data_IF_330044018443
#
_entry.id   IF_330044018443
#
_cell.length_a   1.000
_cell.length_b   1.000
_cell.length_c   1.000
_cell.angle_alpha   90.00
_cell.angle_beta   90.00
_cell.angle_gamma   90.00
#
_symmetry.space_group_name_H-M   'P 1'
#
loop_
_entity.id
_entity.type
_entity.pdbx_description
1 polymer ?
#
# COMPACT_ATOMS: atom_id res chain seq x y z
N UNK A 1 -5.44 -22.07 -24.64
CA UNK A 1 -4.81 -21.46 -22.81
C UNK A 1 -3.75 -22.74 -22.55
N UNK A 2 -2.72 -22.76 -21.96
CA UNK A 2 -1.61 -24.01 -21.70
C UNK A 2 -2.51 -24.56 -20.81
N UNK A 3 -1.99 -25.79 -20.22
CA UNK A 3 -2.60 -25.59 -18.30
C UNK A 3 -1.57 -25.06 -17.48
N UNK A 4 -0.84 -24.37 -17.83
CA UNK A 4 0.36 -23.50 -16.86
C UNK A 4 -0.77 -22.56 -16.40
N UNK A 5 -1.41 -21.89 -17.53
CA UNK A 5 -2.31 -20.87 -17.57
C UNK A 5 -3.52 -20.81 -16.77
N UNK A 6 -3.93 -22.13 -16.63
CA UNK A 6 -5.10 -22.10 -16.11
C UNK A 6 -4.86 -22.14 -14.51
N UNK A 7 -3.98 -22.96 -14.12
CA UNK A 7 -3.37 -22.90 -12.87
C UNK A 7 -2.55 -21.59 -12.21
N UNK A 8 -1.92 -21.04 -13.10
CA UNK A 8 -1.59 -19.35 -12.78
C UNK A 8 -2.80 -18.69 -12.10
N UNK A 9 -3.78 -18.81 -13.27
CA UNK A 9 -4.92 -17.65 -13.25
C UNK A 9 -5.84 -18.69 -12.04
N UNK A 10 -5.71 -19.95 -11.42
CA UNK A 10 -6.19 -20.13 -10.04
C UNK A 10 -5.77 -19.43 -8.88
N UNK A 11 -4.55 -19.92 -9.05
CA UNK A 11 -3.41 -19.02 -7.70
C UNK A 11 -3.69 -17.77 -7.76
N UNK A 12 -3.77 -17.21 -8.67
CA UNK A 12 -3.57 -15.41 -7.94
C UNK A 12 -5.05 -15.36 -8.03
N UNK A 13 -6.35 -15.80 -8.69
CA UNK A 13 -7.83 -15.53 -8.23
C UNK A 13 -7.84 -15.89 -6.37
N UNK A 14 -7.54 -17.02 -6.40
CA UNK A 14 -7.45 -17.37 -4.91
C UNK A 14 -6.93 -16.43 -3.81
N UNK A 15 -5.13 -16.02 -4.34
CA UNK A 15 -4.72 -15.00 -3.69
C UNK A 15 -5.37 -13.84 -3.58
N UNK A 16 -6.11 -13.34 -4.98
CA UNK A 16 -6.81 -12.33 -5.02
C UNK A 16 -7.75 -12.02 -4.10
N UNK A 17 -8.48 -12.97 -3.50
CA UNK A 17 -9.70 -13.29 -2.71
C UNK A 17 -9.05 -13.22 -0.99
N UNK A 18 -8.20 -14.36 -1.01
CA UNK A 18 -7.91 -14.57 0.15
C UNK A 18 -7.45 -13.16 1.07
N UNK A 19 -6.19 -12.23 0.18
CA UNK A 19 -5.42 -11.13 0.24
C UNK A 19 -6.75 -9.87 0.53
N UNK A 20 -7.55 -9.72 0.05
CA UNK A 20 -8.59 -8.93 -0.39
C UNK A 20 -9.61 -9.08 1.57
N UNK A 21 -9.78 -10.49 1.76
CA UNK A 21 -9.86 -11.03 3.15
C UNK A 21 -9.23 -10.46 3.89
N UNK A 22 -8.02 -10.72 3.93
CA UNK A 22 -7.28 -10.50 5.01
C UNK A 22 -7.10 -9.01 5.00
N UNK A 23 -6.74 -8.42 3.96
CA UNK A 23 -6.60 -6.89 4.03
C UNK A 23 -7.97 -6.47 4.85
N UNK A 24 -9.12 -6.46 4.43
CA UNK A 24 -10.19 -6.16 5.57
C UNK A 24 -10.50 -6.03 6.84
N UNK A 25 -9.84 -7.61 7.32
CA UNK A 25 -9.71 -8.12 8.52
C UNK A 25 -8.89 -7.30 9.14
N UNK A 26 -7.25 -7.04 8.47
CA UNK A 26 -6.35 -6.24 9.28
C UNK A 26 -6.61 -5.18 9.57
N UNK A 27 -7.71 -4.19 8.88
CA UNK A 27 -7.86 -3.00 9.11
C UNK A 27 -9.29 -2.54 9.64
N UNK A 28 -10.12 -3.94 10.22
CA UNK A 28 -10.80 -4.23 11.23
C UNK A 28 -10.13 -4.57 12.49
N UNK A 29 -8.80 -4.26 12.61
CA UNK A 29 -8.19 -5.10 14.05
C UNK A 29 -7.32 -3.60 14.19
N UNK A 30 -7.60 -3.43 15.65
CA UNK A 30 -7.06 -2.28 16.24
C UNK A 30 -5.42 -1.98 15.49
N UNK A 31 -5.11 -1.12 15.10
CA UNK A 31 -3.87 -0.85 15.05
C UNK A 31 -3.17 -0.78 16.05
N UNK A 32 -1.49 -1.36 15.75
CA UNK A 32 -0.86 -2.02 16.53
C UNK A 32 -1.03 -2.86 17.25
N UNK A 33 -1.96 -3.39 17.33
CA UNK A 33 -2.26 -4.77 18.31
C UNK A 33 -1.63 -6.42 18.22
N UNK A 34 -1.52 -7.14 18.36
CA UNK A 34 -1.03 -8.41 18.04
C UNK A 34 -1.61 -9.01 17.15
N UNK A 35 -3.04 -9.30 17.28
CA UNK A 35 -4.08 -9.47 15.97
C UNK A 35 -3.73 -8.70 14.49
N UNK A 36 -3.55 -7.27 14.62
CA UNK A 36 -3.02 -6.16 13.73
C UNK A 36 -1.75 -7.12 12.55
N UNK A 37 -0.79 -7.22 13.81
CA UNK A 37 0.49 -7.76 13.19
C UNK A 37 0.21 -9.43 12.83
N UNK A 38 -0.46 -9.88 12.98
CA UNK A 38 -0.85 -11.53 12.59
C UNK A 38 -1.32 -11.60 11.44
N UNK A 39 -2.57 -10.64 11.28
CA UNK A 39 -3.39 -10.57 9.86
C UNK A 39 -2.25 -9.76 9.07
N UNK A 40 -1.64 -8.65 8.98
CA UNK A 40 -0.69 -7.91 8.28
C UNK A 40 0.72 -8.67 7.60
N UNK A 41 0.87 -9.41 8.24
CA UNK A 41 2.31 -10.57 8.50
C UNK A 41 1.83 -11.81 7.24
N UNK A 42 0.02 -12.57 7.95
CA UNK A 42 -0.62 -13.37 6.89
C UNK A 42 -0.61 -12.98 5.83
N UNK A 43 -1.35 -11.31 5.64
CA UNK A 43 -1.38 -10.49 4.33
C UNK A 43 -0.21 -10.69 3.12
N UNK A 44 0.98 -9.76 4.47
CA UNK A 44 2.41 -10.11 3.12
C UNK A 44 2.71 -11.17 2.38
N UNK A 45 2.32 -12.53 3.56
CA UNK A 45 2.76 -13.69 3.00
C UNK A 45 1.97 -14.35 2.08
N UNK A 46 0.61 -13.84 2.00
CA UNK A 46 -0.63 -14.49 1.02
C UNK A 46 0.12 -13.86 -0.53
N UNK A 47 0.10 -12.44 -0.65
CA UNK A 47 0.49 -11.74 -1.16
C UNK A 47 1.60 -12.18 -2.64
N UNK A 48 2.85 -12.42 -1.10
CA UNK A 48 3.77 -12.86 -2.07
C UNK A 48 3.96 -14.55 -2.63
N UNK A 49 3.81 -14.95 -1.56
CA UNK A 49 3.47 -16.63 -1.70
C UNK A 49 2.44 -16.87 -3.17
N UNK A 50 1.17 -16.46 -3.09
CA UNK A 50 0.84 -16.41 -4.54
C UNK A 50 1.54 -15.67 -5.66
N UNK A 51 2.11 -14.87 -5.62
CA UNK A 51 2.88 -14.13 -6.97
C UNK A 51 4.13 -15.50 -7.37
N UNK A 52 4.95 -15.66 -6.07
CA UNK A 52 5.89 -16.66 -6.55
C UNK A 52 5.58 -17.81 -6.73
N UNK A 53 4.20 -18.66 -6.27
CA UNK A 53 3.19 -19.69 -7.19
C UNK A 53 2.86 -19.74 -8.43
N UNK A 54 2.85 -18.26 -8.90
CA UNK A 54 2.65 -17.70 -9.95
C UNK A 54 3.40 -18.11 -11.21
N UNK A 55 4.67 -18.24 -10.57
CA UNK A 55 5.46 -18.13 -11.59
C UNK A 55 6.67 -16.69 -11.74
N UNK A 56 7.54 -16.58 -12.64
CA UNK A 56 8.79 -16.07 -12.84
C UNK A 56 8.64 -14.55 -12.76
N UNK A 57 8.65 -13.25 -11.88
CA UNK A 57 8.52 -11.86 -11.90
C UNK A 57 9.87 -11.00 -12.67
N UNK A 58 8.94 -10.44 -13.08
CA UNK A 58 10.23 -9.31 -14.35
C UNK A 58 10.66 -8.14 -13.03
N UNK A 59 11.94 -8.48 -12.46
CA UNK A 59 12.51 -7.20 -11.87
C UNK A 59 12.63 -6.17 -12.09
N UNK A 60 12.75 -5.98 -13.67
CA UNK A 60 12.89 -5.00 -14.47
C UNK A 60 14.12 -4.96 -15.61
N UNK A 61 13.86 -4.14 -16.55
CA UNK A 61 15.07 -4.11 -17.84
C UNK A 61 16.32 -3.88 -17.03
N UNK A 62 17.28 -4.84 -17.75
CA UNK A 62 18.90 -5.33 -17.56
C UNK A 62 19.78 -3.80 -17.08
N UNK A 63 20.00 -2.88 -16.53
CA UNK A 63 20.83 -1.80 -16.62
C UNK A 63 22.05 -1.82 -17.66
N UNK A 64 22.21 -1.79 -18.62
CA UNK A 64 22.98 -0.92 -19.45
C UNK A 64 23.58 0.02 -18.91
N UNK A 65 25.09 -0.35 -18.73
CA UNK A 65 26.53 0.09 -17.96
C UNK A 65 26.53 1.28 -16.47
N UNK A 66 26.70 1.18 -15.25
CA UNK A 66 27.18 2.02 -14.75
C UNK A 66 26.26 2.86 -13.81
N UNK A 67 25.64 3.76 -14.94
CA UNK A 67 24.97 4.92 -14.17
C UNK A 67 23.14 4.36 -14.37
N UNK A 68 23.13 3.83 -15.06
CA UNK A 68 21.38 2.74 -15.26
C UNK A 68 21.10 2.53 -13.51
N UNK A 69 21.82 1.67 -12.95
CA UNK A 69 21.56 0.77 -12.03
C UNK A 69 20.89 2.43 -10.75
N UNK A 70 21.59 3.33 -10.93
CA UNK A 70 21.60 4.51 -9.56
C UNK A 70 20.39 5.08 -10.22
N UNK A 71 20.18 5.58 -11.63
CA UNK A 71 18.86 5.79 -11.99
C UNK A 71 17.45 4.67 -12.22
N UNK A 72 17.92 3.61 -11.79
CA UNK A 72 16.68 2.35 -11.46
C UNK A 72 16.44 2.48 -9.87
N UNK A 73 16.81 3.29 -9.09
CA UNK A 73 16.80 3.23 -7.65
C UNK A 73 16.59 5.04 -7.09
N UNK A 74 17.05 5.94 -7.58
CA UNK A 74 16.86 6.96 -7.72
C UNK A 74 15.34 7.51 -7.85
N UNK A 75 15.22 7.26 -8.98
CA UNK A 75 13.97 7.56 -10.08
C UNK A 75 12.61 7.07 -9.47
N UNK A 76 12.55 6.16 -8.97
CA UNK A 76 11.52 5.69 -7.94
C UNK A 76 11.10 5.79 -6.64
N UNK A 77 12.38 6.11 -5.63
CA UNK A 77 12.19 6.85 -4.53
C UNK A 77 11.88 8.39 -4.68
N UNK A 78 12.05 9.19 -5.56
CA UNK A 78 11.56 10.09 -5.71
C UNK A 78 10.00 10.31 -6.60
N UNK A 79 9.81 9.54 -7.17
CA UNK A 79 8.16 9.01 -7.47
C UNK A 79 7.91 9.25 -6.22
N UNK A 80 8.24 7.96 -5.46
CA UNK A 80 7.24 7.81 -3.75
C UNK A 80 7.12 8.59 -3.33
N UNK A 81 8.18 9.38 -3.22
CA UNK A 81 8.59 10.62 -2.68
C UNK A 81 7.32 11.84 -2.74
N UNK A 82 7.17 11.58 -4.18
CA UNK A 82 6.34 12.77 -5.06
C UNK A 82 5.42 12.47 -4.64
N UNK A 83 4.63 11.05 -4.86
CA UNK A 83 3.55 10.83 -4.43
C UNK A 83 2.85 11.10 -3.16
N UNK A 84 4.23 10.86 -2.08
CA UNK A 84 3.52 11.22 -0.51
C UNK A 84 3.24 13.01 -0.59
N UNK A 85 3.96 13.72 -1.16
CA UNK A 85 4.02 15.15 -0.92
C UNK A 85 2.59 15.79 -1.71
N UNK A 86 2.41 14.91 -2.68
CA UNK A 86 0.91 15.00 -2.96
C UNK A 86 -0.13 14.27 -2.12
N UNK A 87 0.00 13.26 -1.61
CA UNK A 87 -1.06 12.70 -0.55
C UNK A 87 -0.83 13.50 0.67
N UNK A 88 0.27 14.28 1.04
CA UNK A 88 0.23 14.28 2.11
C UNK A 88 -0.20 16.00 2.17
N UNK A 89 -0.17 17.13 1.10
CA UNK A 89 -0.82 17.92 0.87
C UNK A 89 -2.37 18.33 0.74
N UNK A 90 -2.67 17.22 -0.21
CA UNK A 90 -4.06 16.41 -0.23
C UNK A 90 -4.61 16.28 1.33
N UNK A 91 -4.33 15.80 2.20
CA UNK A 91 -4.48 15.66 3.66
C UNK A 91 -4.75 16.71 4.18
N UNK A 92 -3.79 18.26 4.04
CA UNK A 92 -3.52 19.07 5.03
C UNK A 92 -4.30 19.76 4.97
N UNK A 93 -5.16 19.92 3.13
CA UNK A 93 -6.57 20.21 2.70
C UNK A 93 -7.51 19.60 3.57
N UNK A 94 -8.00 18.50 3.39
CA UNK A 94 -8.69 17.72 3.95
C UNK A 94 -9.22 17.79 5.56
N UNK A 95 -7.91 18.04 6.18
CA UNK A 95 -7.82 18.38 7.75
C UNK A 95 -8.42 19.34 8.04
N UNK A 96 -9.37 20.46 7.14
CA UNK A 96 -10.11 21.50 7.23
C UNK A 96 -11.49 20.81 7.08
N UNK A 97 -11.96 20.17 6.54
CA UNK A 97 -12.99 19.30 6.09
C UNK A 97 -13.68 18.06 7.34
N UNK A 98 -14.55 18.52 8.22
CA UNK A 98 -14.52 17.78 9.83
C UNK A 98 -15.10 16.26 9.40
N UNK A 99 -15.75 16.13 8.06
CA UNK A 99 -16.18 14.82 7.82
C UNK A 99 -14.83 13.86 7.29
N UNK A 100 -13.83 14.47 6.41
CA UNK A 100 -12.51 14.15 6.15
C UNK A 100 -11.72 13.50 7.39
N UNK A 101 -11.32 14.53 7.86
CA UNK A 101 -10.35 15.13 8.93
C UNK A 101 -11.06 14.04 10.55
N UNK A 102 -12.13 13.34 10.78
CA UNK A 102 -12.81 12.05 11.54
C UNK A 102 -12.14 11.29 10.88
N UNK A 103 -12.39 10.92 9.82
CA UNK A 103 -12.14 9.58 8.71
C UNK A 103 -10.96 9.63 9.11
N UNK A 104 -10.13 10.05 8.52
CA UNK A 104 -8.55 10.29 8.44
C UNK A 104 -7.89 9.79 9.86
N UNK A 105 -8.34 10.85 10.43
CA UNK A 105 -8.22 10.42 12.21
C UNK A 105 -8.45 9.21 12.76
N UNK A 106 -9.31 8.86 12.44
CA UNK A 106 -9.91 7.37 12.87
C UNK A 106 -8.78 6.00 12.22
N UNK A 107 -8.68 6.36 10.96
CA UNK A 107 -7.28 5.51 10.84
C UNK A 107 -6.31 5.91 11.08
N UNK A 108 -5.70 6.70 11.60
CA UNK A 108 -4.22 7.08 11.83
C UNK A 108 -4.24 6.67 14.01
N UNK A 109 -5.44 6.16 14.44
CA UNK A 109 -5.45 5.77 15.76
C UNK A 109 -4.72 4.82 15.72
N UNK A 110 -3.38 4.73 16.62
CA UNK A 110 -2.43 3.74 16.72
C UNK A 110 -3.12 2.64 18.31
N UNK A 111 -3.05 1.98 19.05
CA UNK A 111 -2.62 1.74 20.00
C UNK A 111 -1.95 2.00 21.32
N UNK A 112 -1.83 2.87 22.07
CA UNK A 112 -0.64 3.53 22.97
C UNK A 112 0.26 2.22 23.09
N UNK A 113 0.19 1.16 23.04
CA UNK A 113 1.05 0.27 23.41
C UNK A 113 1.99 -0.43 22.34
N UNK A 114 1.72 0.21 20.98
CA UNK A 114 2.00 -0.26 19.74
C UNK A 114 2.80 -0.04 19.30
N UNK A 115 3.44 -0.96 19.17
CA UNK A 115 5.31 -1.12 18.40
C UNK A 115 5.28 -0.71 17.09
N UNK A 116 5.87 0.73 17.09
CA UNK A 116 5.72 1.53 16.03
C UNK A 116 7.41 0.63 14.75
N UNK A 117 8.32 -0.38 15.25
CA UNK A 117 8.87 -0.32 14.55
C UNK A 117 8.19 -1.95 13.47
N UNK A 118 6.89 -2.13 14.54
CA UNK A 118 6.26 -3.59 14.02
C UNK A 118 5.58 -3.04 13.19
N UNK A 119 4.78 -1.89 13.38
CA UNK A 119 4.27 -1.60 12.33
C UNK A 119 4.98 -1.24 10.74
N UNK A 120 5.78 -0.30 10.82
CA UNK A 120 6.96 -0.24 10.05
C UNK A 120 7.25 -1.10 9.16
N UNK A 121 7.60 -2.38 9.60
CA UNK A 121 8.06 -3.83 9.60
C UNK A 121 6.77 -4.02 8.30
N UNK A 122 5.44 -4.49 8.78
CA UNK A 122 4.54 -5.21 8.45
C UNK A 122 4.29 -4.15 7.00
N UNK A 123 3.88 -2.79 7.10
CA UNK A 123 3.58 -2.02 6.16
C UNK A 123 4.72 -2.46 4.96
N UNK A 124 5.91 -2.31 5.55
CA UNK A 124 7.15 -2.24 4.74
C UNK A 124 6.93 -3.60 3.77
N UNK A 125 6.78 -4.44 4.28
CA UNK A 125 6.45 -6.41 3.82
C UNK A 125 5.32 -6.18 3.05
N UNK A 126 4.02 -5.66 3.39
CA UNK A 126 3.33 -5.65 2.69
C UNK A 126 3.27 -4.56 1.06
N UNK A 127 3.93 -3.52 1.36
CA UNK A 127 4.78 -2.61 0.27
C UNK A 127 4.93 -3.33 -1.30
N UNK A 128 5.92 -4.26 -0.41
CA UNK A 128 6.69 -5.25 -1.32
C UNK A 128 5.72 -5.99 -1.94
N UNK A 129 5.19 -6.61 -1.15
CA UNK A 129 4.51 -8.07 -1.34
C UNK A 129 2.80 -7.59 -1.94
N UNK A 130 2.27 -6.24 -2.22
CA UNK A 130 1.41 -5.93 -3.17
C UNK A 130 2.06 -6.12 -4.18
N UNK A 131 3.18 -5.34 -4.59
CA UNK A 131 3.58 -4.91 -6.00
C UNK A 131 4.00 -5.92 -6.44
N UNK A 132 4.66 -7.25 -5.33
CA UNK A 132 4.92 -8.51 -6.37
C UNK A 132 3.55 -9.32 -7.05
N UNK A 133 2.52 -9.14 -5.90
CA UNK A 133 1.16 -9.85 -6.42
C UNK A 133 0.49 -9.06 -7.65
N UNK A 134 0.48 -7.46 -7.49
CA UNK A 134 -0.64 -6.64 -8.09
C UNK A 134 0.44 -6.35 -9.71
N UNK A 135 1.75 -6.09 -9.37
CA UNK A 135 2.55 -5.05 -10.76
C UNK A 135 3.20 -6.41 -11.31
N UNK A 136 3.81 -7.50 -10.43
CA UNK A 136 3.95 -8.57 -11.15
C UNK A 136 3.40 -9.59 -11.64
N UNK A 137 2.89 -10.56 -11.05
CA UNK A 137 2.43 -11.47 -11.29
C UNK A 137 0.91 -11.53 -11.57
N UNK A 138 0.45 -11.01 -11.44
CA UNK A 138 -1.58 -10.36 -11.83
C UNK A 138 -0.87 -9.27 -13.73
N UNK A 139 -0.21 -8.64 -13.09
CA UNK A 139 -0.01 -7.86 -14.63
C UNK A 139 0.60 -8.67 -15.69
N UNK A 140 1.46 -9.78 -15.24
CA UNK A 140 2.07 -10.62 -15.99
C UNK A 140 0.72 -11.45 -16.75
N UNK A 141 0.18 -11.92 -15.70
CA UNK A 141 -1.25 -12.67 -16.83
C UNK A 141 -1.85 -11.86 -17.62
N UNK A 142 -2.02 -10.26 -17.74
CA UNK A 142 -2.86 -9.69 -17.84
C UNK A 142 -1.94 -8.97 -19.50
N UNK A 143 -0.96 -9.08 -19.65
CA UNK A 143 0.05 -8.23 -20.25
C UNK A 143 -0.29 -8.26 -21.32
N UNK A 144 -0.97 -9.39 -21.78
CA UNK A 144 -1.40 -9.24 -23.78
C UNK A 144 -3.15 -8.09 -23.55
N UNK A 145 -3.63 -8.29 -22.67
CA UNK A 145 -4.93 -7.44 -22.88
C UNK A 145 -4.97 -6.03 -22.43
N UNK A 146 -4.87 -5.55 -20.94
CA UNK A 146 -5.00 -4.21 -20.33
C UNK A 146 -4.51 -4.23 -19.23
N UNK A 147 -3.61 -4.64 -18.61
CA UNK A 147 -2.52 -4.93 -17.47
C UNK A 147 -2.61 -3.19 -16.83
N UNK A 148 -2.49 -2.46 -17.01
CA UNK A 148 -2.56 -1.23 -16.23
C UNK A 148 -3.96 -1.21 -15.60
N UNK A 149 -5.07 -1.07 -16.72
CA UNK A 149 -6.66 -1.37 -16.05
C UNK A 149 -6.89 -2.43 -15.16
N UNK A 150 -6.50 -3.50 -15.45
CA UNK A 150 -7.30 -4.89 -14.98
C UNK A 150 -6.31 -4.48 -13.15
N UNK A 151 -5.28 -4.33 -13.24
CA UNK A 151 -4.35 -4.46 -12.15
C UNK A 151 -4.84 -3.01 -10.97
N UNK A 152 -5.19 -2.24 -11.98
CA UNK A 152 -5.91 -1.04 -11.47
C UNK A 152 -7.40 -1.43 -10.74
N UNK A 153 -8.35 -2.04 -11.44
CA UNK A 153 -9.69 -2.55 -10.83
C UNK A 153 -8.94 -3.07 -9.61
N UNK A 154 -8.70 -4.06 -9.97
CA UNK A 154 -8.16 -5.15 -8.49
C UNK A 154 -7.79 -4.64 -7.36
N UNK A 155 -6.84 -3.85 -7.75
CA UNK A 155 -6.30 -3.12 -6.08
C UNK A 155 -7.40 -2.22 -6.00
N UNK A 156 -7.83 -1.59 -6.72
CA UNK A 156 -8.60 -0.48 -6.38
C UNK A 156 -10.20 -1.00 -5.72
N UNK A 157 -10.22 -2.43 -6.26
CA UNK A 157 -11.68 -3.08 -4.98
C UNK A 157 -11.27 -4.02 -4.14
N UNK A 158 -9.66 -4.22 -4.32
CA UNK A 158 -9.51 -5.09 -3.06
C UNK A 158 -8.82 -4.01 -1.92
N UNK A 159 -8.62 -2.79 -1.76
CA UNK A 159 -8.53 -1.60 -0.97
C UNK A 159 -10.03 -0.95 -0.73
N UNK A 160 -10.89 -1.24 -1.54
CA UNK A 160 -12.57 -0.89 -1.03
C UNK A 160 -12.92 -1.32 -0.17
N UNK A 161 -12.42 -2.41 0.07
CA UNK A 161 -12.86 -4.12 1.35
C UNK A 161 -12.36 -2.93 2.44
N UNK A 162 -11.46 -1.66 2.72
CA UNK A 162 -11.29 -1.02 3.66
C UNK A 162 -12.67 -0.07 3.96
N UNK A 163 -13.58 0.19 3.20
CA UNK A 163 -15.02 0.85 3.45
C UNK A 163 -14.57 2.36 3.75
N UNK A 164 -13.79 3.04 3.69
CA UNK A 164 -12.82 4.28 3.49
C UNK A 164 -12.36 5.13 2.24
N UNK A 165 -13.79 5.77 1.38
CA UNK A 165 -13.43 6.19 0.34
C UNK A 165 -11.75 7.56 -0.01
N UNK A 166 -11.54 7.74 1.00
CA UNK A 166 -10.17 8.24 0.86
C UNK A 166 -9.13 7.13 0.60
N UNK A 167 -9.01 6.20 1.25
CA UNK A 167 -8.32 4.98 0.93
C UNK A 167 -8.58 4.20 -0.34
N UNK A 168 -9.61 4.47 -0.44
CA UNK A 168 -9.92 3.85 -2.05
C UNK A 168 -9.57 4.89 -3.28
N UNK A 169 -9.67 5.78 -2.86
CA UNK A 169 -8.82 6.66 -4.27
C UNK A 169 -7.79 6.95 -4.10
N UNK A 170 -7.06 6.84 -3.15
CA UNK A 170 -5.53 6.84 -2.80
C UNK A 170 -5.00 5.03 -3.46
N UNK A 171 -5.51 4.27 -3.54
CA UNK A 171 -5.35 3.16 -3.91
C UNK A 171 -5.28 3.29 -5.23
N UNK A 172 -6.61 3.69 -5.94
CA UNK A 172 -6.83 3.71 -7.19
C UNK A 172 -5.63 4.61 -7.50
N UNK A 173 -5.30 5.94 -7.74
CA UNK A 173 -4.48 6.77 -7.78
C UNK A 173 -2.75 6.07 -8.06
N UNK A 174 -2.77 5.43 -6.65
CA UNK A 174 -1.50 4.78 -6.93
C UNK A 174 -1.31 3.73 -7.34
N UNK A 175 -2.07 3.10 -7.52
CA UNK A 175 -2.05 1.56 -8.34
C UNK A 175 -1.70 1.94 -10.28
N UNK A 176 -2.94 3.17 -10.70
CA UNK A 176 -1.83 3.78 -12.03
C UNK A 176 -0.92 4.60 -11.73
N UNK A 177 -0.55 5.36 -10.76
CA UNK A 177 1.38 5.50 -10.58
C UNK A 177 1.82 4.72 -10.75
N UNK A 178 1.76 3.39 -9.55
CA UNK A 178 3.04 2.42 -9.80
C UNK A 178 2.42 1.44 -11.26
N UNK A 179 1.23 1.29 -11.61
CA UNK A 179 1.24 0.52 -12.94
C UNK A 179 1.77 1.24 -13.94
N UNK A 180 2.11 2.28 -14.21
CA UNK A 180 2.31 3.46 -15.27
C UNK A 180 4.30 3.20 -15.31
N UNK A 181 4.57 3.01 -13.96
CA UNK A 181 6.15 3.15 -13.55
C UNK A 181 5.98 1.82 -13.78
N UNK A 182 5.87 0.34 -13.39
CA UNK A 182 5.80 -1.08 -13.84
C UNK A 182 6.21 -0.97 -15.37
N UNK A 183 5.08 -0.60 -16.09
CA UNK A 183 5.09 -0.36 -17.73
C UNK A 183 6.97 0.25 -18.08
N UNK A 184 7.02 1.59 -17.69
CA UNK A 184 8.17 2.24 -17.37
C UNK A 184 9.26 1.61 -17.62
N UNK A 185 9.56 1.25 -16.30
CA UNK A 185 10.85 -0.04 -15.75
C UNK A 185 10.62 -1.25 -16.75
N UNK A 186 9.68 -2.32 -16.90
CA UNK A 186 9.52 -3.36 -17.96
C UNK A 186 9.99 -4.32 -16.28
N UNK A 187 9.53 -3.81 -14.70
CA UNK A 187 9.56 -4.99 -13.64
C UNK A 187 9.04 -4.55 -12.63
N UNK A 188 9.20 -5.39 -11.42
CA UNK A 188 8.75 -4.76 -10.11
C UNK A 188 9.12 -3.83 -9.22
N UNK A 189 10.38 -4.03 -9.61
CA UNK A 189 11.24 -2.98 -8.55
C UNK A 189 11.00 -1.40 -8.26
N UNK A 190 10.78 -0.87 -9.68
CA UNK A 190 10.70 0.16 -9.36
C UNK A 190 9.18 0.79 -8.78
N UNK A 191 7.91 0.41 -9.20
CA UNK A 191 6.81 0.39 -8.13
C UNK A 191 7.08 0.21 -6.72
N UNK A 192 7.88 -1.55 -6.25
CA UNK A 192 7.92 -1.50 -5.07
C UNK A 192 8.62 -0.52 -4.46
N UNK A 193 10.02 -0.02 -5.11
CA UNK A 193 10.97 1.12 -4.33
C UNK A 193 9.90 1.97 -4.18
N UNK A 194 9.28 2.57 -5.23
CA UNK A 194 8.11 3.57 -4.57
C UNK A 194 7.32 3.65 -4.07
N UNK A 195 6.29 2.57 -3.67
CA UNK A 195 5.77 1.99 -2.62
C UNK A 195 5.79 1.83 -1.34
N UNK A 196 7.39 1.04 -0.92
CA UNK A 196 7.86 1.19 0.31
C UNK A 196 8.37 2.95 0.94
N UNK A 197 9.18 3.57 -0.15
CA UNK A 197 8.84 4.89 -0.02
C UNK A 197 7.74 5.95 0.57
N UNK A 198 6.87 5.60 -0.59
CA UNK A 198 5.50 6.36 -0.26
C UNK A 198 5.37 5.60 1.45
N UNK A 199 5.01 4.47 1.62
CA UNK A 199 4.63 3.93 2.56
C UNK A 199 5.31 4.24 4.25
N UNK A 200 6.54 4.44 4.03
CA UNK A 200 7.36 4.97 5.15
C UNK A 200 7.23 6.00 5.31
N UNK A 201 7.12 7.15 4.28
CA UNK A 201 7.06 8.37 4.38
C UNK A 201 5.74 8.75 5.24
N UNK A 202 4.34 8.64 4.08
CA UNK A 202 2.69 8.44 5.14
C UNK A 202 2.78 7.90 6.45
N UNK A 203 3.75 6.85 7.00
CA UNK A 203 3.64 6.48 8.51
C UNK A 203 4.32 7.45 9.23
N UNK A 204 5.38 7.81 8.49
CA UNK A 204 6.16 8.96 9.82
C UNK A 204 5.56 10.11 10.06
N UNK A 205 4.60 10.57 8.65
CA UNK A 205 4.40 12.05 8.53
C UNK A 205 3.11 12.64 8.91
N UNK A 206 2.31 11.32 8.35
CA UNK A 206 0.62 11.53 8.29
C UNK A 206 0.69 11.51 9.86
N UNK A 207 0.67 10.72 10.52
CA UNK A 207 -0.19 11.12 11.73
C UNK A 207 0.33 12.11 12.69
N UNK A 208 1.18 12.58 12.76
CA UNK A 208 1.64 13.55 13.25
C UNK A 208 0.80 14.94 12.80
N UNK A 209 0.47 15.04 11.27
CA UNK A 209 -0.21 15.95 10.99
C UNK A 209 -1.78 16.31 11.26
N UNK A 210 -1.98 15.29 12.17
CA UNK A 210 -3.77 15.10 12.33
C UNK A 210 -3.88 14.93 14.31
N UNK A 211 -2.75 14.79 15.25
CA UNK A 211 -2.37 14.63 16.24
C UNK A 211 -2.61 16.12 16.64
N UNK A 212 -3.81 16.82 17.00
CA UNK A 212 -3.84 18.21 17.91
C UNK A 212 -3.80 17.77 19.66
N UNK A 213 -2.93 18.70 19.87
CA UNK A 213 -2.31 18.49 21.29
C UNK A 213 -4.09 18.79 21.76
N UNK A 214 -4.28 18.29 22.92
CA UNK A 214 -5.60 17.55 23.89
C UNK A 214 -5.80 19.30 24.18
N UNK A 215 -6.91 20.12 23.61
CA UNK A 215 -7.35 21.46 24.09
C UNK A 215 -7.43 21.52 26.19
N UNK A 216 -6.59 22.35 26.93
CA UNK A 216 -6.31 22.70 28.04
C UNK A 216 -7.96 22.22 28.83
N UNK A 217 -7.65 21.22 29.75
CA UNK A 217 -8.80 21.12 30.86
C UNK A 217 -8.92 22.34 30.99
N UNK A 218 -9.82 23.05 31.28
CA UNK A 218 -10.67 24.30 32.13
C UNK A 218 -10.19 23.62 33.13
N UNK A 219 -9.71 24.74 33.86
CA UNK A 219 -8.91 24.66 35.56
C UNK A 219 -10.54 24.34 36.21
N UNK A 220 -10.15 23.10 37.20
CA UNK A 220 -11.40 22.61 37.85
C UNK A 220 -11.82 23.73 38.47
N UNK A 221 -13.10 24.71 38.65
CA UNK A 221 -13.36 25.55 38.96
C UNK A 221 -13.62 24.91 40.79
N UNK A 222 -13.26 26.02 41.40
CA UNK A 222 -13.21 25.14 42.95
C UNK A 222 -14.65 25.88 43.24
N UNK A 223 -15.99 25.02 43.35
CA UNK A 223 -17.17 25.24 43.88
C UNK A 223 -16.39 25.17 45.57
N UNK A 224 -16.70 26.35 45.32
CA UNK A 224 -16.79 26.82 47.10
C UNK A 224 -18.34 27.53 47.68
#
# INVERSE_FOLDING_TARGET
MTPDSRHQRRVLTATGISGAGLLGASLSARAGSRRFYLLTAGLAVSWAGGALAAGPLPLGRAPGHGGATRHQVVVPVLIGAGGFGLFYGAARIARHIPVLDRAITAVLRYEADGSAPFVLLTASANAVAEELFFRGALWSLTERVHPLTTTTLAYTATTAVARTPALTIAGAVTSVLFGLQRRASGGVLAPALSHLTWSLLMLNYLPPLFDTPARPRPPAGTLN
#
